data_IF_670732456650
#
_entry.id   IF_670732456650
#
_cell.length_a   1.000
_cell.length_b   1.000
_cell.length_c   1.000
_cell.angle_alpha   90.00
_cell.angle_beta   90.00
_cell.angle_gamma   90.00
#
_symmetry.space_group_name_H-M   'P 1'
#
loop_
_entity.id
_entity.type
_entity.pdbx_description
1 polymer ?
#
# COMPACT_ATOMS: atom_id res chain seq x y z
N UNK A 1 -14.20 -11.20 -25.86
CA UNK A 1 -14.14 -12.03 -24.50
C UNK A 1 -13.38 -10.58 -23.81
N UNK A 2 -14.09 -10.33 -22.57
CA UNK A 2 -13.06 -9.76 -21.38
C UNK A 2 -11.93 -10.63 -21.23
N UNK A 3 -10.51 -10.09 -21.67
CA UNK A 3 -9.69 -10.90 -20.79
C UNK A 3 -9.32 -10.64 -19.38
N UNK A 4 -9.06 -11.28 -18.49
CA UNK A 4 -9.35 -11.61 -17.24
C UNK A 4 -8.02 -10.52 -17.03
N UNK A 5 -8.24 -9.88 -15.69
CA UNK A 5 -7.08 -8.67 -15.13
C UNK A 5 -5.79 -9.33 -14.89
N UNK A 6 -4.42 -9.29 -14.89
CA UNK A 6 -2.95 -9.65 -14.98
C UNK A 6 -2.26 -8.71 -13.64
N UNK A 7 -1.91 -9.61 -12.96
CA UNK A 7 -0.93 -8.49 -11.83
C UNK A 7 0.35 -8.09 -12.75
N UNK A 8 0.02 -6.65 -12.59
CA UNK A 8 1.15 -5.91 -13.31
C UNK A 8 2.70 -5.66 -12.58
N UNK A 9 2.07 -5.25 -11.30
CA UNK A 9 3.34 -4.69 -10.47
C UNK A 9 3.00 -5.06 -9.07
N UNK A 10 4.16 -5.91 -8.30
CA UNK A 10 4.04 -5.75 -6.67
C UNK A 10 4.91 -5.27 -6.25
N UNK A 11 4.34 -4.12 -4.91
CA UNK A 11 5.20 -3.25 -3.99
C UNK A 11 5.50 -3.91 -2.83
N UNK A 12 6.08 -4.66 -2.21
CA UNK A 12 6.12 -4.36 -0.61
C UNK A 12 6.30 -3.02 0.12
N UNK A 13 6.13 -2.57 1.00
CA UNK A 13 6.67 -1.28 2.23
C UNK A 13 7.54 -1.92 3.26
N UNK A 14 8.91 -2.42 3.07
CA UNK A 14 8.95 -2.51 4.12
C UNK A 14 9.52 -2.25 5.48
N UNK A 15 9.41 -0.52 5.39
CA UNK A 15 9.37 0.25 6.74
C UNK A 15 8.09 1.10 6.24
N UNK A 16 7.21 1.10 7.48
CA UNK A 16 5.78 1.63 7.70
C UNK A 16 6.27 3.00 7.05
N UNK A 17 5.63 3.74 6.15
CA UNK A 17 5.56 5.05 5.59
C UNK A 17 6.63 5.09 4.60
N UNK A 18 7.99 4.55 4.69
CA UNK A 18 8.99 4.86 3.77
C UNK A 18 8.79 4.42 2.76
N UNK A 19 9.70 3.81 1.57
CA UNK A 19 9.33 3.60 0.27
C UNK A 19 9.40 2.12 0.02
N UNK A 20 8.61 1.82 -0.70
CA UNK A 20 8.52 0.89 -1.75
C UNK A 20 9.77 -0.20 -1.87
N UNK A 21 9.49 -1.54 -2.37
CA UNK A 21 10.27 -2.09 -3.06
C UNK A 21 9.47 -3.22 -4.32
N UNK A 22 9.64 -2.81 -5.58
CA UNK A 22 8.80 -3.83 -6.45
C UNK A 22 9.88 -5.11 -6.29
N UNK A 23 8.76 -6.02 -6.81
CA UNK A 23 9.10 -7.85 -6.71
C UNK A 23 8.85 -8.20 -7.75
N UNK A 24 9.40 -9.70 -8.37
CA UNK A 24 8.65 -10.28 -9.59
C UNK A 24 7.65 -11.12 -8.99
N UNK A 25 7.88 -11.55 -7.26
CA UNK A 25 6.84 -12.57 -6.48
C UNK A 25 7.00 -12.15 -5.43
N UNK A 26 5.94 -12.57 -4.40
CA UNK A 26 5.84 -12.27 -3.25
C UNK A 26 4.97 -13.65 -2.55
N UNK A 27 5.33 -14.00 -1.48
CA UNK A 27 4.56 -15.01 -0.36
C UNK A 27 3.80 -14.52 0.48
N UNK A 28 2.47 -15.68 0.66
CA UNK A 28 1.95 -15.18 1.62
C UNK A 28 2.14 -15.21 2.89
N UNK A 29 1.81 -14.75 3.79
CA UNK A 29 2.50 -14.97 5.22
C UNK A 29 1.86 -14.53 6.89
N UNK A 30 1.60 -15.24 7.72
CA UNK A 30 1.18 -15.18 8.48
C UNK A 30 0.35 -13.61 8.90
N UNK A 31 -0.80 -13.48 9.21
CA UNK A 31 -1.51 -12.14 9.14
C UNK A 31 -2.23 -12.00 7.86
N UNK A 32 -2.07 -12.60 6.49
CA UNK A 32 -2.54 -12.58 5.57
C UNK A 32 -1.70 -11.39 4.62
N UNK A 33 -0.67 -10.84 4.97
CA UNK A 33 0.39 -10.00 4.27
C UNK A 33 1.12 -10.46 3.45
N UNK A 34 2.05 -10.16 2.66
CA UNK A 34 3.06 -10.48 2.22
C UNK A 34 4.40 -10.21 2.18
N UNK A 35 5.54 -10.90 2.41
CA UNK A 35 6.75 -11.55 3.02
C UNK A 35 7.22 -10.08 3.26
N UNK A 36 7.46 -9.20 4.16
CA UNK A 36 8.26 -8.29 4.23
C UNK A 36 7.73 -7.05 4.13
N UNK A 37 6.15 -7.05 4.02
CA UNK A 37 5.87 -6.00 3.83
C UNK A 37 5.25 -4.95 5.33
N UNK A 38 5.61 -4.12 5.69
CA UNK A 38 5.24 -2.95 6.81
C UNK A 38 6.57 -4.04 8.08
N UNK A 39 6.79 -4.62 7.92
CA UNK A 39 7.87 -5.82 9.03
C UNK A 39 8.20 -5.04 9.66
N UNK A 40 9.04 -3.43 9.38
CA UNK A 40 9.57 -2.32 10.38
C UNK A 40 8.64 -1.03 10.31
N UNK A 41 8.61 -0.38 11.49
CA UNK A 41 7.92 0.05 12.17
C UNK A 41 9.40 1.27 13.34
N UNK A 42 8.53 2.80 12.79
CA UNK A 42 9.37 3.56 13.68
C UNK A 42 8.58 4.21 14.87
N UNK A 43 8.80 4.26 15.60
CA UNK A 43 7.82 5.22 16.60
C UNK A 43 9.20 5.91 17.81
N UNK A 44 8.31 7.20 18.51
CA UNK A 44 8.73 8.01 19.35
C UNK A 44 9.31 7.29 20.61
N UNK A 45 9.56 7.74 22.01
CA UNK A 45 9.72 7.15 23.29
C UNK A 45 8.24 6.91 23.69
N UNK A 46 7.22 7.30 23.16
CA UNK A 46 5.65 7.32 23.50
C UNK A 46 4.78 6.50 23.15
N UNK A 47 5.62 5.77 22.17
CA UNK A 47 5.49 4.68 21.28
C UNK A 47 4.25 5.36 20.39
N UNK A 48 4.01 6.43 19.90
CA UNK A 48 3.55 6.74 18.66
C UNK A 48 4.18 6.70 17.62
N UNK A 49 3.58 5.87 16.24
CA UNK A 49 4.34 5.78 15.16
C UNK A 49 4.55 6.99 14.24
N UNK A 50 5.89 7.43 14.13
CA UNK A 50 6.25 8.04 12.93
C UNK A 50 5.99 7.89 11.41
N UNK A 51 4.99 8.19 10.81
CA UNK A 51 4.03 8.29 10.17
C UNK A 51 3.74 9.91 8.86
N UNK A 52 3.49 9.77 8.01
CA UNK A 52 3.46 10.61 7.33
C UNK A 52 1.92 11.15 7.31
N UNK A 53 1.25 11.30 8.39
CA UNK A 53 -0.18 11.74 8.91
C UNK A 53 0.21 12.60 10.17
N UNK A 54 1.62 12.54 10.55
CA UNK A 54 2.08 12.99 11.44
C UNK A 54 3.14 14.14 11.18
N UNK A 55 4.32 13.35 10.30
CA UNK A 55 5.61 13.74 10.60
C UNK A 55 5.97 13.69 9.06
N UNK A 56 6.10 14.91 8.30
CA UNK A 56 6.08 15.12 6.77
C UNK A 56 7.81 15.14 6.43
N UNK A 57 8.70 14.81 7.38
CA UNK A 57 9.93 14.28 7.31
C UNK A 57 10.14 13.16 6.74
N UNK A 58 9.11 11.89 6.75
CA UNK A 58 9.13 11.03 6.19
C UNK A 58 9.46 10.64 4.58
N UNK A 59 8.75 12.08 3.90
CA UNK A 59 8.50 11.78 2.99
C UNK A 59 10.02 12.48 1.65
N UNK A 60 10.92 13.04 2.66
CA UNK A 60 12.06 13.19 2.18
C UNK A 60 13.44 12.48 2.90
N UNK A 61 12.81 11.14 3.57
CA UNK A 61 13.77 10.56 3.86
C UNK A 61 13.51 8.90 2.96
N UNK A 62 14.59 8.74 1.97
CA UNK A 62 14.65 7.36 0.92
C UNK A 62 14.51 6.46 1.61
N UNK A 63 14.66 5.06 1.50
CA UNK A 63 14.52 3.85 2.15
C UNK A 63 15.22 2.85 1.37
N UNK A 64 15.98 2.18 1.35
CA UNK A 64 15.77 0.38 0.62
C UNK A 64 16.01 -0.05 1.55
N UNK A 65 15.73 -1.65 1.29
CA UNK A 65 16.07 -2.95 2.14
C UNK A 65 16.48 -4.05 1.58
N UNK A 66 17.86 -4.54 1.47
CA UNK A 66 18.57 -5.49 1.03
C UNK A 66 17.92 -6.88 2.49
N UNK A 67 16.59 -7.51 2.12
CA UNK A 67 16.48 -8.75 2.55
C UNK A 67 17.62 -9.92 3.05
N UNK A 68 18.14 -10.49 1.99
CA UNK A 68 19.39 -11.38 1.13
C UNK A 68 20.44 -11.06 2.09
N UNK A 69 20.93 -9.63 2.24
CA UNK A 69 22.60 -9.44 2.81
C UNK A 69 21.74 -9.06 4.26
N UNK A 70 20.79 -8.56 4.36
CA UNK A 70 20.41 -8.07 6.04
C UNK A 70 20.45 -6.85 5.90
N UNK A 71 20.39 -5.51 4.75
CA UNK A 71 21.09 -4.52 4.71
C UNK A 71 19.71 -3.35 4.42
N UNK A 72 19.84 -2.34 5.28
CA UNK A 72 18.96 -1.26 5.31
C UNK A 72 19.59 0.12 5.01
N UNK A 73 19.07 0.70 3.91
CA UNK A 73 20.04 1.67 3.79
C UNK A 73 18.66 3.07 3.80
N UNK A 74 19.56 4.24 4.37
CA UNK A 74 18.59 5.31 4.45
C UNK A 74 19.76 6.66 3.47
N UNK A 75 18.88 7.77 2.81
CA UNK A 75 19.52 8.84 2.54
C UNK A 75 18.64 9.61 2.63
N UNK A 76 18.69 11.18 3.00
CA UNK A 76 18.28 12.13 3.30
C UNK A 76 18.52 12.85 1.85
N UNK A 77 17.25 13.60 1.27
CA UNK A 77 16.96 13.61 -0.12
C UNK A 77 18.08 15.05 -0.84
N UNK A 78 18.83 15.72 -0.09
CA UNK A 78 19.85 16.77 -0.44
C UNK A 78 21.19 15.62 -0.35
N UNK A 79 21.01 14.55 0.29
CA UNK A 79 22.34 14.01 0.38
C UNK A 79 22.72 12.77 -0.88
N UNK A 80 23.91 12.77 -1.57
CA UNK A 80 24.50 11.76 -2.64
C UNK A 80 24.64 10.52 -2.31
N UNK A 81 24.96 10.15 -0.89
CA UNK A 81 25.17 9.13 -0.36
C UNK A 81 24.41 8.45 0.66
N UNK A 82 24.23 6.75 0.50
CA UNK A 82 23.26 6.39 1.51
C UNK A 82 24.11 5.87 2.71
N UNK A 83 23.27 5.81 3.89
CA UNK A 83 24.43 5.03 4.98
C UNK A 83 23.11 3.72 5.23
N UNK A 84 24.57 3.14 5.12
CA UNK A 84 24.06 1.29 5.18
C UNK A 84 24.66 0.67 6.53
N UNK A 85 22.79 0.05 6.72
CA UNK A 85 23.16 -0.78 8.44
C UNK A 85 23.50 -2.12 8.02
N UNK A 86 22.93 -3.03 8.83
CA UNK A 86 22.55 -4.68 9.07
C UNK A 86 21.48 -4.45 9.87
N UNK A 87 20.37 -4.61 9.82
CA UNK A 87 19.45 -4.73 10.60
C UNK A 87 19.00 -5.79 11.40
N UNK A 88 19.85 -6.82 11.63
CA UNK A 88 20.39 -7.96 12.33
C UNK A 88 21.57 -7.25 13.90
N UNK A 89 22.21 -6.34 13.36
CA UNK A 89 23.23 -6.45 14.44
C UNK A 89 23.48 -4.70 14.82
N UNK A 90 23.00 -3.83 13.27
CA UNK A 90 23.05 -2.67 13.97
C UNK A 90 22.10 -1.79 14.25
N UNK A 91 21.06 -2.20 14.88
CA UNK A 91 19.66 -1.85 15.77
C UNK A 91 20.20 -0.24 16.23
N UNK A 92 20.99 -0.36 17.03
CA UNK A 92 21.12 1.19 17.93
C UNK A 92 21.78 1.92 16.68
N UNK A 93 22.69 1.60 16.15
CA UNK A 93 23.24 2.66 15.18
C UNK A 93 22.05 3.41 14.14
N UNK A 94 20.71 2.38 13.33
CA UNK A 94 19.63 2.99 12.92
C UNK A 94 19.18 3.65 13.33
N UNK A 95 19.03 3.38 14.71
CA UNK A 95 18.09 4.21 15.64
C UNK A 95 18.78 5.55 15.89
N UNK A 96 19.81 5.59 16.38
CA UNK A 96 20.86 7.22 16.35
C UNK A 96 20.72 7.37 14.91
N UNK A 97 20.98 6.88 13.79
CA UNK A 97 20.62 7.82 12.51
C UNK A 97 18.94 8.49 12.08
N UNK A 98 18.27 7.36 12.71
CA UNK A 98 16.91 8.11 12.20
C UNK A 98 16.31 9.14 13.63
N UNK A 99 17.26 9.23 14.89
CA UNK A 99 16.63 10.03 15.97
C UNK A 99 17.49 11.66 15.57
N UNK A 100 18.67 11.42 15.42
CA UNK A 100 19.12 12.84 14.09
C UNK A 100 18.27 13.21 12.91
N UNK A 101 18.18 12.32 12.29
CA UNK A 101 17.21 12.73 11.17
C UNK A 101 15.97 13.49 11.62
N UNK A 102 15.10 12.36 12.51
CA UNK A 102 14.01 13.22 12.61
C UNK A 102 13.69 14.22 14.26
N UNK A 103 14.97 14.45 14.31
CA UNK A 103 15.16 15.12 15.96
C UNK A 103 14.49 14.69 17.21
N UNK A 104 13.84 13.54 17.15
CA UNK A 104 13.38 13.00 18.30
C UNK A 104 14.26 11.78 18.38
N UNK A 105 13.86 10.96 19.94
CA UNK A 105 14.35 9.76 20.13
C UNK A 105 13.51 8.91 19.14
N UNK A 106 14.22 7.85 18.23
CA UNK A 106 13.14 6.94 17.28
C UNK A 106 14.06 5.12 17.87
N UNK A 107 12.51 4.58 18.16
CA UNK A 107 12.81 3.53 18.00
C UNK A 107 12.32 2.34 17.22
N UNK A 108 13.20 1.76 16.52
CA UNK A 108 13.15 0.60 15.54
C UNK A 108 12.19 -0.57 15.84
N UNK A 109 11.29 -0.62 15.36
CA UNK A 109 10.30 -1.93 15.83
C UNK A 109 10.74 -3.03 15.09
N UNK A 110 10.35 -4.03 14.70
CA UNK A 110 10.51 -5.23 13.41
C UNK A 110 9.36 -6.02 14.32
N UNK A 111 8.23 -6.48 13.27
CA UNK A 111 7.48 -7.56 13.40
C UNK A 111 7.22 -8.44 12.13
N UNK A 112 7.83 -9.61 12.60
CA UNK A 112 8.55 -11.03 11.33
C UNK A 112 6.62 -11.42 11.04
N UNK A 113 5.78 -11.80 12.08
CA UNK A 113 4.69 -12.33 11.45
C UNK A 113 3.14 -11.38 11.32
N UNK A 114 3.13 -10.21 12.10
CA UNK A 114 2.01 -9.43 12.88
C UNK A 114 2.13 -8.28 11.81
N UNK A 115 2.58 -7.96 11.39
CA UNK A 115 3.15 -6.40 10.56
C UNK A 115 2.60 -5.04 11.20
N UNK A 116 2.83 -4.06 10.72
CA UNK A 116 2.58 -2.81 10.99
C UNK A 116 1.65 -2.31 10.44
N UNK A 117 0.30 -2.94 10.09
CA UNK A 117 -0.84 -2.43 9.15
C UNK A 117 -1.43 -1.43 9.69
N UNK A 118 -2.28 -0.28 8.79
CA UNK A 118 -3.02 0.39 9.97
C UNK A 118 -4.64 -0.49 9.82
N UNK A 119 -4.85 -1.74 9.51
CA UNK A 119 -6.33 -2.13 9.23
C UNK A 119 -5.71 -3.81 9.45
N UNK A 120 -5.30 -4.45 10.61
CA UNK A 120 -4.33 -5.63 10.59
C UNK A 120 -5.05 -6.56 9.70
N UNK A 121 -6.63 -6.69 10.05
CA UNK A 121 -7.04 -8.04 9.96
C UNK A 121 -7.61 -8.28 7.73
N UNK A 122 -7.73 -7.03 7.17
CA UNK A 122 -8.65 -6.83 5.96
C UNK A 122 -7.12 -6.31 5.01
N UNK A 123 -6.06 -5.57 5.65
CA UNK A 123 -5.54 -4.85 4.78
C UNK A 123 -3.69 -5.13 4.33
N UNK A 124 -3.96 -6.71 4.59
CA UNK A 124 -2.42 -7.46 3.97
C UNK A 124 -1.66 -7.68 2.62
N UNK A 125 -3.47 -6.97 1.66
CA UNK A 125 -2.78 -7.19 0.51
C UNK A 125 -3.93 -6.31 0.22
N UNK A 126 -4.03 -5.23 -0.31
CA UNK A 126 -4.55 -4.02 -1.52
C UNK A 126 -4.18 -4.18 -2.95
N UNK A 127 -5.58 -3.78 -3.37
CA UNK A 127 -5.08 -4.26 -5.12
C UNK A 127 -5.81 -2.53 -5.37
N UNK A 128 -5.07 -2.62 -6.81
CA UNK A 128 -5.75 -1.38 -7.75
C UNK A 128 -5.51 -1.92 -9.17
N UNK A 129 -6.15 -0.94 -10.18
CA UNK A 129 -5.15 -0.94 -11.64
C UNK A 129 -5.02 0.22 -11.44
N UNK A 130 -4.05 -0.24 -12.92
CA UNK A 130 -3.16 1.23 -13.24
C UNK A 130 -3.81 1.92 -14.30
N UNK A 131 -4.86 1.62 -14.64
CA UNK A 131 -5.60 1.93 -15.68
C UNK A 131 -6.48 3.08 -14.59
N UNK A 132 -6.70 2.83 -13.33
CA UNK A 132 -7.27 3.70 -12.14
C UNK A 132 -6.19 4.50 -12.23
N UNK A 133 -4.73 4.46 -11.76
CA UNK A 133 -3.81 4.84 -11.02
C UNK A 133 -3.66 6.09 -12.36
N UNK A 134 -3.59 5.53 -14.29
CA UNK A 134 -3.43 7.06 -15.05
C UNK A 134 -5.00 7.54 -15.05
N UNK A 135 -6.23 7.26 -15.02
CA UNK A 135 -7.08 8.50 -14.88
C UNK A 135 -7.11 9.19 -13.55
N UNK A 136 -6.51 8.79 -12.45
CA UNK A 136 -6.29 9.65 -11.03
C UNK A 136 -4.61 10.68 -11.77
N UNK A 137 -3.98 10.11 -12.53
CA UNK A 137 -3.15 11.31 -12.62
C UNK A 137 -3.63 12.27 -14.02
N UNK A 138 -4.56 11.86 -14.47
CA UNK A 138 -4.85 12.98 -15.68
C UNK A 138 -5.69 14.21 -14.77
N UNK A 139 -6.55 14.27 -13.25
CA UNK A 139 -7.37 14.97 -12.62
C UNK A 139 -6.36 16.08 -12.36
N UNK A 140 -5.28 15.76 -12.40
CA UNK A 140 -4.05 16.97 -11.81
C UNK A 140 -3.30 17.26 -13.09
N UNK A 141 -2.51 18.65 -13.21
CA UNK A 141 -1.50 18.92 -14.03
C UNK A 141 -0.34 18.61 -14.04
N UNK A 142 0.64 18.47 -12.70
CA UNK A 142 1.85 18.47 -12.00
C UNK A 142 1.97 17.07 -11.51
N UNK A 143 1.13 16.20 -11.72
CA UNK A 143 1.22 14.85 -10.99
C UNK A 143 1.63 13.97 -12.20
N UNK A 144 2.65 13.08 -11.71
CA UNK A 144 2.86 11.74 -12.85
C UNK A 144 2.16 10.55 -12.02
N UNK A 145 2.15 9.56 -13.28
CA UNK A 145 1.81 8.44 -13.10
C UNK A 145 2.73 7.53 -11.68
N UNK A 146 3.91 7.65 -11.48
CA UNK A 146 4.92 7.17 -10.66
C UNK A 146 4.70 7.64 -9.25
N UNK A 147 4.61 9.11 -8.86
CA UNK A 147 4.28 9.82 -7.63
C UNK A 147 2.53 9.60 -7.38
N UNK A 148 1.63 9.58 -8.61
CA UNK A 148 0.66 8.55 -7.97
C UNK A 148 0.21 7.33 -7.13
N UNK A 149 0.95 6.05 -8.23
CA UNK A 149 1.13 5.04 -7.59
C UNK A 149 2.10 5.25 -6.15
N UNK A 150 3.37 6.15 -5.96
CA UNK A 150 3.80 6.73 -4.41
C UNK A 150 2.79 6.97 -3.65
N UNK A 151 1.34 7.70 -4.06
CA UNK A 151 0.65 8.37 -2.88
C UNK A 151 -0.54 7.12 -2.24
N UNK A 152 -0.73 6.77 -3.23
CA UNK A 152 -1.70 5.65 -2.98
C UNK A 152 -1.22 4.16 -2.70
N UNK A 153 0.00 3.78 -2.61
CA UNK A 153 1.17 2.88 -1.96
C UNK A 153 0.01 1.28 -2.15
N UNK A 154 -0.46 1.14 -2.99
CA UNK A 154 -1.03 -0.52 -2.69
C UNK A 154 -0.16 -1.52 -3.58
N UNK A 155 -0.25 -2.34 -2.84
CA UNK A 155 0.73 -3.65 -2.89
C UNK A 155 0.59 -4.46 -4.32
N UNK A 156 -0.41 -4.69 -4.81
CA UNK A 156 -0.83 -5.23 -6.51
C UNK A 156 -1.64 -4.50 -6.83
N UNK A 157 -0.74 -4.09 -8.25
CA UNK A 157 -1.48 -3.28 -9.33
C UNK A 157 -1.41 -4.38 -10.27
N UNK A 158 -3.08 -4.05 -11.33
CA UNK A 158 -3.43 -5.30 -11.87
C UNK A 158 -3.26 -4.05 -13.23
N UNK A 159 -3.28 -5.10 -14.70
CA UNK A 159 -3.31 -4.55 -15.78
C UNK A 159 -4.69 -5.48 -16.47
N UNK A 160 -5.07 -4.52 -17.89
CA UNK A 160 -5.60 -5.39 -19.11
C UNK A 160 -7.15 -4.82 -18.97
N UNK A 161 -7.21 -4.00 -17.78
CA UNK A 161 -8.61 -3.96 -17.19
C UNK A 161 -9.20 -2.39 -17.44
N UNK A 162 -10.26 -1.68 -17.58
CA UNK A 162 -10.63 -0.64 -17.18
C UNK A 162 -10.86 0.43 -16.13
N UNK A 163 -10.12 1.41 -15.84
CA UNK A 163 -10.07 2.28 -14.50
C UNK A 163 -11.35 1.50 -13.60
N UNK A 164 -11.00 1.56 -12.96
CA UNK A 164 -11.72 1.87 -11.72
C UNK A 164 -12.46 -0.31 -11.74
N UNK A 165 -12.01 -0.94 -12.56
CA UNK A 165 -12.77 -1.97 -12.64
C UNK A 165 -12.39 -2.66 -10.99
N UNK A 166 -11.59 -2.38 -10.02
CA UNK A 166 -10.91 -3.23 -8.92
C UNK A 166 -12.50 -2.69 -8.13
N UNK A 167 -13.34 -2.03 -8.51
CA UNK A 167 -14.60 -1.99 -7.88
C UNK A 167 -15.27 -3.24 -7.93
N UNK A 168 -15.19 -4.12 -8.69
CA UNK A 168 -16.03 -5.26 -8.51
C UNK A 168 -14.85 -6.51 -7.20
N UNK A 169 -14.22 -6.10 -7.03
CA UNK A 169 -13.28 -6.63 -5.95
C UNK A 169 -14.33 -6.46 -3.87
N UNK A 170 -15.07 -5.56 -4.32
CA UNK A 170 -16.00 -5.34 -3.05
C UNK A 170 -17.74 -5.09 -3.46
N UNK A 171 -18.18 -5.45 -2.23
CA UNK A 171 -19.37 -5.60 -2.68
C UNK A 171 -20.57 -4.57 -1.58
N UNK A 172 -21.31 -4.54 -0.83
CA UNK A 172 -22.05 -3.90 0.57
C UNK A 172 -21.21 -4.50 1.85
N UNK A 173 -21.71 -3.67 2.81
CA UNK A 173 -21.16 -4.36 4.16
C UNK A 173 -21.61 -5.21 4.61
N UNK A 174 -20.56 -5.69 5.26
CA UNK A 174 -21.03 -7.11 5.73
C UNK A 174 -20.27 -8.56 4.65
N UNK A 175 -20.36 -8.30 3.17
CA UNK A 175 -20.42 -8.81 2.78
C UNK A 175 -18.86 -8.68 1.77
N UNK A 176 -17.88 -9.77 1.21
CA UNK A 176 -16.97 -10.03 0.42
C UNK A 176 -17.13 -10.64 -0.98
N UNK A 177 -16.01 -9.76 -1.77
CA UNK A 177 -15.75 -10.91 -3.08
C UNK A 177 -15.18 -11.73 -3.17
N UNK A 178 -14.92 -12.91 -3.04
CA UNK A 178 -14.18 -13.91 -3.30
C UNK A 178 -13.14 -13.77 -4.94
N UNK A 179 -12.28 -14.12 -4.91
CA UNK A 179 -10.74 -14.13 -6.47
C UNK A 179 -9.31 -14.44 -5.92
N UNK A 180 -9.51 -14.75 -6.90
CA UNK A 180 -7.89 -15.76 -7.05
C UNK A 180 -6.92 -14.85 -7.62
N UNK A 181 -5.89 -14.75 -7.16
CA UNK A 181 -4.36 -14.55 -7.94
C UNK A 181 -3.94 -15.90 -8.17
N UNK A 182 -3.43 -15.74 -8.91
CA UNK A 182 -2.83 -17.59 -9.43
C UNK A 182 -4.14 -18.54 -8.35
N UNK A 183 -3.20 -19.12 -7.45
CA UNK A 183 -3.30 -20.11 -7.10
C UNK A 183 -3.70 -19.48 -5.42
N UNK A 184 -3.94 -18.14 -5.04
CA UNK A 184 -4.08 -17.83 -3.95
C UNK A 184 -5.59 -17.36 -4.22
N UNK A 185 -6.50 -17.52 -3.04
CA UNK A 185 -8.22 -16.73 -2.54
C UNK A 185 -7.91 -15.75 -1.93
N UNK A 186 -8.21 -15.15 -2.15
CA UNK A 186 -8.78 -13.39 -1.23
C UNK A 186 -10.02 -13.38 -1.53
N UNK A 187 -10.45 -12.37 -0.52
CA UNK A 187 -11.61 -11.72 -0.12
C UNK A 187 -11.41 -10.17 -0.04
N UNK A 188 -12.18 -9.43 -1.15
CA UNK A 188 -11.86 -8.47 -1.40
C UNK A 188 -13.10 -7.60 -0.51
N UNK A 189 -12.59 -7.00 0.72
CA UNK A 189 -13.69 -6.87 1.71
C UNK A 189 -14.54 -5.17 1.80
N UNK A 190 -13.65 -4.27 1.28
CA UNK A 190 -13.68 -2.85 0.96
C UNK A 190 -13.01 -1.97 0.52
N UNK A 191 -13.67 -1.10 -0.44
CA UNK A 191 -12.70 0.20 -0.85
C UNK A 191 -12.20 0.54 -0.09
N UNK A 192 -11.26 1.06 0.16
CA UNK A 192 -9.70 1.81 0.98
C UNK A 192 -10.19 3.14 1.13
N UNK A 193 -10.85 4.06 2.48
CA UNK A 193 -10.99 5.27 2.81
C UNK A 193 -9.39 5.85 2.33
N UNK A 194 -9.03 7.35 2.00
CA UNK A 194 -8.02 7.45 2.18
C UNK A 194 -7.58 8.60 3.19
N UNK A 195 -6.90 8.65 3.76
CA UNK A 195 -6.66 9.64 4.88
C UNK A 195 -5.32 10.95 3.56
N UNK A 196 -5.19 11.79 4.81
CA UNK A 196 -4.12 12.81 4.26
C UNK A 196 -3.08 12.57 3.55
N UNK A 197 -2.51 11.52 3.55
CA UNK A 197 -1.00 11.29 3.31
C UNK A 197 -1.14 11.15 1.78
N UNK A 198 -1.89 11.13 1.08
CA UNK A 198 -1.84 10.78 -0.50
C UNK A 198 -1.80 12.55 -1.04
N UNK A 199 -2.34 13.20 0.11
CA UNK A 199 -2.40 14.69 -0.77
C UNK A 199 -1.05 15.55 -0.47
N UNK A 200 -0.07 14.98 0.28
CA UNK A 200 1.26 14.97 -0.04
C UNK A 200 1.86 15.06 -1.01
N UNK A 201 2.96 15.60 -1.64
CA UNK A 201 3.64 15.03 -2.82
C UNK A 201 4.93 14.01 -2.56
N UNK A 202 4.75 12.81 -2.68
CA UNK A 202 5.54 11.86 -2.10
C UNK A 202 7.40 11.70 -2.06
N UNK A 203 7.54 13.25 -2.92
CA UNK A 203 9.47 13.05 -2.65
C UNK A 203 9.39 14.23 -1.66
N UNK A 204 8.52 15.62 -2.03
CA UNK A 204 9.02 16.89 -0.67
C UNK A 204 8.11 17.10 0.44
N UNK A 205 7.15 16.30 0.46
CA UNK A 205 5.98 16.35 1.62
C UNK A 205 5.18 17.86 1.36
N UNK A 206 5.03 18.57 0.44
CA UNK A 206 4.52 19.68 0.29
C UNK A 206 3.07 19.13 -0.11
N UNK A 207 2.03 19.65 0.16
CA UNK A 207 0.78 19.48 0.57
C UNK A 207 0.32 20.11 -1.18
N UNK A 208 -0.32 19.33 -1.30
CA UNK A 208 -1.04 19.38 -2.92
C UNK A 208 -2.46 20.34 -2.98
N UNK A 209 -2.75 21.47 -2.58
CA UNK A 209 -4.59 21.74 -1.95
C UNK A 209 -5.45 21.20 -2.63
N UNK A 210 -6.81 21.32 -1.86
CA UNK A 210 -7.80 20.86 -2.79
C UNK A 210 -7.70 19.26 -3.25
N UNK A 211 -6.49 18.41 -3.13
CA UNK A 211 -6.09 17.06 -3.35
C UNK A 211 -7.14 16.04 -3.41
N UNK A 212 -7.35 16.06 -2.45
CA UNK A 212 -8.47 15.20 -1.91
C UNK A 212 -10.16 15.50 -2.23
N UNK A 213 -10.81 16.87 -2.49
CA UNK A 213 -11.78 17.06 -2.92
C UNK A 213 -11.93 17.25 -4.57
N UNK A 214 -10.75 17.57 -5.15
CA UNK A 214 -10.63 17.15 -6.35
C UNK A 214 -10.82 15.62 -6.89
N UNK A 215 -10.01 14.77 -6.21
CA UNK A 215 -10.17 13.28 -6.54
C UNK A 215 -11.62 12.90 -6.21
N UNK A 216 -12.76 12.93 -4.64
CA UNK A 216 -13.13 12.89 -4.23
C UNK A 216 -14.87 13.48 -5.46
N UNK A 217 -14.79 13.98 -6.22
CA UNK A 217 -14.91 14.92 -7.53
C UNK A 217 -15.01 14.52 -8.29
N UNK A 218 -13.95 14.01 -8.90
CA UNK A 218 -14.19 13.31 -9.86
C UNK A 218 -14.01 12.02 -9.91
N UNK A 219 -13.56 11.18 -9.14
CA UNK A 219 -13.87 9.81 -8.72
C UNK A 219 -15.49 9.63 -8.55
N UNK A 220 -16.32 10.19 -8.26
CA UNK A 220 -17.96 10.13 -7.93
C UNK A 220 -18.53 10.42 -9.39
N UNK A 221 -17.60 11.44 -10.60
CA UNK A 221 -17.89 11.33 -11.78
C UNK A 221 -17.26 10.13 -12.42
N UNK A 222 -16.51 9.62 -12.23
CA UNK A 222 -15.56 8.35 -13.06
C UNK A 222 -16.53 7.02 -12.26
N UNK A 223 -17.03 6.84 -11.27
CA UNK A 223 -17.79 5.57 -10.50
C UNK A 223 -18.28 5.01 -11.97
N UNK A 224 -18.26 3.52 -11.95
CA UNK A 224 -19.11 2.79 -12.68
C UNK A 224 -19.99 2.44 -12.37
N UNK A 225 -21.38 2.43 -12.88
CA UNK A 225 -22.77 2.01 -12.59
C UNK A 225 -23.01 1.08 -11.81
N UNK A 226 -22.37 0.38 -11.53
CA UNK A 226 -22.34 -0.93 -10.98
C UNK A 226 -21.25 -1.03 -9.86
N UNK A 227 -20.83 -0.25 -9.53
CA UNK A 227 -19.85 0.00 -8.40
C UNK A 227 -21.12 -0.09 -7.06
N UNK A 228 -21.11 -0.48 -6.04
CA UNK A 228 -21.04 -0.20 -4.75
C UNK A 228 -20.83 0.88 -4.30
N UNK A 229 -19.48 1.50 -4.43
CA UNK A 229 -19.07 2.69 -3.64
C UNK A 229 -19.54 3.71 -3.33
N UNK A 230 -21.02 4.31 -3.52
CA UNK A 230 -21.94 4.97 -2.79
C UNK A 230 -22.28 4.98 -1.72
N UNK A 231 -22.47 3.28 -1.29
CA UNK A 231 -22.66 2.98 0.06
C UNK A 231 -22.10 3.40 0.86
N UNK A 232 -20.21 3.66 0.83
CA UNK A 232 -19.05 4.21 1.80
C UNK A 232 -19.21 5.09 2.36
N UNK A 233 -20.44 6.16 2.01
CA UNK A 233 -20.46 7.52 2.32
C UNK A 233 -20.07 8.63 1.37
N UNK A 234 -18.90 8.19 1.16
CA UNK A 234 -18.23 9.37 0.36
C UNK A 234 -16.69 8.76 -0.95
N UNK A 235 -16.50 9.33 -1.76
CA UNK A 235 -16.18 9.22 -2.81
C UNK A 235 -14.34 9.30 -2.87
N UNK A 236 -13.40 9.30 -1.51
CA UNK A 236 -11.91 9.69 -1.44
C UNK A 236 -11.78 8.19 -1.15
N UNK A 237 -11.71 7.03 -2.06
CA UNK A 237 -11.54 5.46 -1.67
C UNK A 237 -10.71 5.53 -2.73
N UNK A 238 -9.75 4.70 -2.60
CA UNK A 238 -8.97 4.01 -3.46
C UNK A 238 -8.23 2.78 -3.33
N UNK A 239 -7.94 1.60 -4.18
CA UNK A 239 -7.75 0.37 -3.76
C UNK A 239 -8.76 -0.19 -3.25
N UNK A 240 -8.76 -1.83 -2.85
CA UNK A 240 -9.53 -2.91 -2.14
C UNK A 240 -8.93 -3.61 -1.27
N UNK A 241 -9.31 -3.30 -0.01
CA UNK A 241 -8.70 -3.93 1.04
C UNK A 241 -9.59 -5.19 1.52
N UNK A 242 -8.13 -6.36 1.24
CA UNK A 242 -8.17 -7.96 1.16
C UNK A 242 -8.15 -8.42 2.33
N UNK A 243 -9.13 -9.75 2.69
CA UNK A 243 -8.71 -10.51 3.58
C UNK A 243 -8.24 -12.04 2.56
N UNK A 244 -7.34 -12.04 3.30
CA UNK A 244 -6.38 -13.27 3.15
C UNK A 244 -6.52 -14.69 4.10
N UNK A 245 -7.19 -15.60 3.72
CA UNK A 245 -7.25 -16.71 5.14
C UNK A 245 -5.91 -16.95 4.92
N UNK A 246 -5.83 -18.40 6.31
CA UNK A 246 -4.59 -18.54 6.87
C UNK A 246 -4.50 -19.75 5.92
N UNK A 247 -5.31 -20.62 5.40
CA UNK A 247 -5.18 -21.42 4.32
C UNK A 247 -4.32 -21.23 2.93
N UNK A 248 -3.86 -19.97 3.08
CA UNK A 248 -3.24 -19.57 1.84
C UNK A 248 -1.32 -18.68 2.02
N UNK A 249 -1.32 -19.31 3.27
CA UNK A 249 0.18 -18.75 3.89
C UNK A 249 0.96 -19.95 3.46
N UNK A 250 2.31 -19.52 2.77
CA UNK A 250 3.60 -20.13 2.10
C UNK A 250 2.88 -20.05 0.22
N UNK A 251 1.69 -19.26 0.15
CA UNK A 251 1.77 -19.84 -1.41
C UNK A 251 2.20 -18.28 -1.86
N UNK A 252 2.57 -18.30 -3.37
CA UNK A 252 3.17 -17.08 -3.79
C UNK A 252 2.03 -16.34 -4.69
N UNK A 253 1.88 -14.84 -5.37
CA UNK A 253 1.36 -13.88 -6.21
C UNK A 253 2.99 -13.67 -6.82
N UNK A 254 2.20 -14.11 -8.44
CA UNK A 254 3.76 -13.30 -8.98
C UNK A 254 3.34 -12.50 -10.16
N UNK A 255 3.80 -11.68 -10.33
CA UNK A 255 3.55 -10.60 -11.44
C UNK A 255 3.32 -11.78 -12.86
N UNK A 256 2.38 -11.40 -13.46
CA UNK A 256 1.63 -12.22 -14.59
C UNK A 256 0.28 -13.19 -14.32
N UNK A 257 0.26 -13.24 -12.88
CA UNK A 257 -0.97 -14.15 -12.30
C UNK A 257 -2.29 -13.44 -12.65
N UNK A 258 -3.44 -14.11 -13.23
CA UNK A 258 -4.46 -13.61 -13.54
C UNK A 258 -4.81 -13.36 -12.27
N UNK A 259 -6.12 -12.49 -12.29
CA UNK A 259 -7.07 -12.52 -11.03
C UNK A 259 -8.25 -12.49 -11.65
N UNK A 260 -9.06 -13.67 -11.13
CA UNK A 260 -10.30 -14.16 -11.38
C UNK A 260 -10.85 -14.20 -10.23
N UNK A 261 -12.03 -13.33 -10.44
CA UNK A 261 -13.81 -13.62 -9.60
C UNK A 261 -13.86 -14.72 -9.84
N UNK A 262 -14.41 -14.98 -8.10
CA UNK A 262 -15.34 -16.50 -7.94
C UNK A 262 -16.85 -16.01 -7.50
N UNK A 263 -16.93 -15.05 -6.77
CA UNK A 263 -18.48 -14.83 -6.15
C UNK A 263 -18.46 -13.78 -5.24
N UNK A 264 -19.81 -13.93 -4.49
CA UNK A 264 -20.26 -12.77 -3.41
C UNK A 264 -20.12 -13.91 -2.06
N UNK A 265 -19.65 -13.59 -0.78
CA UNK A 265 -19.37 -14.11 0.05
C UNK A 265 -20.00 -13.41 0.97
N UNK A 266 -21.13 -13.95 2.06
CA UNK A 266 -21.55 -13.09 3.54
C UNK A 266 -20.14 -13.72 4.60
N UNK A 267 -19.72 -12.30 5.14
CA UNK A 267 -19.51 -12.87 6.47
C UNK A 267 -19.85 -12.31 7.53
N UNK A 268 -20.68 -11.68 7.62
CA UNK A 268 -21.35 -10.96 8.73
C UNK A 268 -23.11 -10.91 8.36
N UNK A 269 -23.90 -11.45 9.11
CA UNK A 269 -25.25 -11.10 9.14
C UNK A 269 -25.75 -9.75 10.20
#
# INVERSE_FOLDING_TARGET
METNPIVNKITIFPVKSLDGLELQKAMITEGGCLLHDREFAMSDEEGNFIIGKTNSLVYTLRCEVNFENKIISFKQQNENSWHKFNFENEIPAIQSFLSDYFRLKVILHQNKTGRFMDIPDISGVTILSKSSLQSITEWYDNINLDQTRKRFRATIEIDGVSAFWEDHLFSSAGKGIEFKIGDVTLFGMSPRARCIVPTHNPETGEIVHAFAKTFARHRAAAQPEWSTLNEYGHHYHLTVNCYVPETEIGKWIEVGNEVKIIGEKVFYE
#
